data_IF_223938304116
#
_entry.id   IF_223938304116
#
_cell.length_a   1.000
_cell.length_b   1.000
_cell.length_c   1.000
_cell.angle_alpha   90.00
_cell.angle_beta   90.00
_cell.angle_gamma   90.00
#
_symmetry.space_group_name_H-M   'P 1'
#
loop_
_entity.id
_entity.type
_entity.pdbx_description
1 polymer ?
#
# COMPACT_ATOMS: atom_id res chain seq x y z
N UNK A 1 -13.72 19.22 -15.05
CA UNK A 1 -13.27 17.85 -14.87
C UNK A 1 -14.66 17.28 -13.77
N UNK A 2 -15.48 17.09 -13.97
CA UNK A 2 -17.14 16.59 -13.28
C UNK A 2 -16.46 14.79 -12.65
N UNK A 3 -16.10 15.22 -11.11
CA UNK A 3 -16.38 14.49 -10.61
C UNK A 3 -17.27 13.10 -10.65
N UNK A 4 -17.01 11.64 -11.04
CA UNK A 4 -17.95 10.57 -11.72
C UNK A 4 -18.40 10.32 -10.25
N UNK A 5 -20.28 10.34 -9.95
CA UNK A 5 -20.88 9.91 -9.09
C UNK A 5 -20.33 8.46 -8.56
N UNK A 6 -20.40 7.55 -9.49
CA UNK A 6 -20.49 6.34 -9.89
C UNK A 6 -18.47 5.37 -9.15
N UNK A 7 -17.50 6.70 -9.45
CA UNK A 7 -16.38 5.43 -9.52
C UNK A 7 -16.02 5.10 -8.03
N UNK A 8 -16.41 5.48 -7.03
CA UNK A 8 -16.26 4.82 -5.31
C UNK A 8 -16.82 3.83 -5.49
N UNK A 9 -17.78 3.26 -6.20
CA UNK A 9 -18.66 2.28 -5.74
C UNK A 9 -18.00 0.86 -6.93
N UNK A 10 -17.59 1.61 -7.80
CA UNK A 10 -16.76 0.75 -8.80
C UNK A 10 -15.94 -0.02 -8.25
N UNK A 11 -14.49 1.02 -7.57
CA UNK A 11 -13.00 1.13 -7.10
C UNK A 11 -13.54 -0.36 -5.64
N UNK A 12 -14.00 -0.37 -5.32
CA UNK A 12 -14.49 -1.31 -3.72
C UNK A 12 -15.26 -2.53 -4.60
N UNK A 13 -15.67 -2.46 -5.67
CA UNK A 13 -15.94 -3.91 -5.97
C UNK A 13 -14.81 -4.44 -6.95
N UNK A 14 -13.61 -3.40 -7.00
CA UNK A 14 -12.57 -4.40 -8.05
C UNK A 14 -11.56 -4.78 -7.13
N UNK A 15 -11.57 -3.73 -5.84
CA UNK A 15 -10.93 -4.24 -4.44
C UNK A 15 -11.23 -5.62 -4.11
N UNK A 16 -12.55 -5.88 -3.88
CA UNK A 16 -12.97 -7.11 -3.53
C UNK A 16 -12.75 -8.64 -4.26
N UNK A 17 -12.79 -8.04 -5.67
CA UNK A 17 -12.60 -9.07 -6.78
C UNK A 17 -11.64 -9.51 -7.10
N UNK A 18 -10.32 -8.40 -6.26
CA UNK A 18 -8.86 -8.84 -6.83
C UNK A 18 -8.23 -9.68 -6.16
N UNK A 19 -6.96 -10.45 -6.79
CA UNK A 19 -6.54 -12.14 -6.40
C UNK A 19 -5.70 -11.58 -5.32
N UNK A 20 -6.12 -12.91 -3.67
CA UNK A 20 -5.41 -12.67 -2.87
C UNK A 20 -4.16 -11.73 -2.34
N UNK A 21 -3.02 -12.33 -3.19
CA UNK A 21 -1.63 -11.37 -3.29
C UNK A 21 -2.07 -9.91 -3.67
N UNK A 22 -2.91 -9.61 -4.41
CA UNK A 22 -3.30 -8.00 -4.65
C UNK A 22 -3.63 -7.11 -3.56
N UNK A 23 -4.77 -7.83 -2.31
CA UNK A 23 -5.24 -7.85 -1.44
C UNK A 23 -4.68 -7.91 -0.16
N UNK A 24 -3.70 -8.64 -0.32
CA UNK A 24 -2.75 -8.64 1.37
C UNK A 24 -1.42 -7.93 0.59
N UNK A 25 -1.10 -6.55 -0.37
CA UNK A 25 -0.20 -5.73 -0.86
C UNK A 25 -0.35 -4.57 0.57
N UNK A 26 1.22 -4.73 1.56
CA UNK A 26 1.55 -3.75 2.34
C UNK A 26 0.57 -2.55 2.21
N UNK A 27 -0.11 -1.73 3.47
CA UNK A 27 -0.30 -0.34 3.24
C UNK A 27 0.97 0.88 3.56
N UNK A 28 1.49 0.44 4.44
CA UNK A 28 2.59 0.75 5.01
C UNK A 28 3.95 0.02 5.27
N UNK A 29 5.35 0.40 5.62
CA UNK A 29 6.77 -0.54 5.69
C UNK A 29 6.77 -1.07 6.86
N UNK A 30 5.56 -1.08 7.95
CA UNK A 30 5.53 -1.90 9.20
C UNK A 30 4.76 -2.87 8.42
N UNK A 31 3.69 -2.66 7.69
CA UNK A 31 3.44 -4.59 7.18
C UNK A 31 4.35 -5.46 6.55
N UNK A 32 5.48 -5.01 5.72
CA UNK A 32 6.10 -5.91 5.10
C UNK A 32 7.18 -6.79 5.92
N UNK A 33 6.95 -7.88 5.89
CA UNK A 33 7.78 -9.01 6.56
C UNK A 33 8.73 -9.28 5.76
N UNK A 34 9.74 -9.63 6.64
CA UNK A 34 11.12 -10.15 6.14
C UNK A 34 11.83 -9.42 5.60
N UNK A 35 12.00 -8.01 5.79
CA UNK A 35 12.47 -6.99 5.53
C UNK A 35 13.43 -6.21 6.77
N UNK A 36 13.04 -6.63 7.81
CA UNK A 36 13.40 -5.75 9.02
C UNK A 36 14.85 -4.90 8.86
N UNK A 37 16.16 -5.67 8.37
CA UNK A 37 17.68 -5.53 8.20
C UNK A 37 17.70 -4.52 7.20
N UNK A 38 16.48 -4.08 6.16
CA UNK A 38 16.33 -2.97 5.33
C UNK A 38 15.74 -2.20 5.90
N UNK A 39 14.27 -2.13 6.37
CA UNK A 39 12.98 -1.30 6.19
C UNK A 39 12.90 -0.98 8.03
N UNK A 40 13.23 -1.72 8.66
CA UNK A 40 13.71 -1.54 10.08
C UNK A 40 13.82 0.08 10.68
N UNK A 41 13.05 0.39 11.96
CA UNK A 41 13.30 1.65 12.42
C UNK A 41 15.02 2.35 12.43
N UNK A 42 15.18 3.50 11.80
CA UNK A 42 16.28 4.06 12.07
C UNK A 42 17.40 3.53 10.83
N UNK A 43 16.66 2.76 9.92
CA UNK A 43 17.60 2.01 9.00
C UNK A 43 17.99 3.53 8.16
N UNK A 44 18.97 3.35 7.25
CA UNK A 44 18.79 4.64 6.09
C UNK A 44 17.81 4.44 4.99
N UNK A 45 17.35 3.30 4.29
CA UNK A 45 16.57 3.37 2.78
C UNK A 45 15.45 3.82 3.99
N UNK A 46 14.51 3.12 5.19
CA UNK A 46 13.05 3.22 5.36
C UNK A 46 13.30 5.22 5.82
N UNK A 47 14.67 5.57 6.11
CA UNK A 47 14.24 7.30 6.42
C UNK A 47 14.69 8.23 4.70
N UNK A 48 15.04 7.20 4.14
CA UNK A 48 14.98 7.80 2.54
C UNK A 48 13.56 7.93 1.89
N UNK A 49 12.92 6.65 2.61
CA UNK A 49 11.44 6.38 2.12
C UNK A 49 10.80 7.79 2.42
N UNK A 50 10.60 7.77 3.98
CA UNK A 50 9.93 8.32 4.83
C UNK A 50 10.23 9.86 4.78
N UNK A 51 11.47 10.04 4.05
CA UNK A 51 12.00 11.78 3.53
C UNK A 51 11.18 12.06 2.16
N UNK A 52 10.75 11.56 1.43
CA UNK A 52 10.43 11.45 0.59
C UNK A 52 8.80 12.19 -0.08
#
# INVERSE_FOLDING_TARGET
>A
MTEDLFAAAAEDRLARQAPLAARLRPKNLDEVVGQEHLLGPGKPLRALIEAD
#
